data_IF_873608012449
#
_entry.id   IF_873608012449
#
_cell.length_a   1.000
_cell.length_b   1.000
_cell.length_c   1.000
_cell.angle_alpha   90.00
_cell.angle_beta   90.00
_cell.angle_gamma   90.00
#
_symmetry.space_group_name_H-M   'P 1'
#
loop_
_entity.id
_entity.type
_entity.pdbx_description
1 polymer ?
#
# COMPACT_ATOMS: atom_id res chain seq x y z
N UNK A 1 -6.19 1.63 15.80
CA UNK A 1 -5.57 0.54 15.49
C UNK A 1 -4.54 0.19 16.45
N UNK A 2 -3.65 1.50 17.24
CA UNK A 2 -2.81 1.08 17.84
C UNK A 2 -3.28 0.51 19.21
N UNK A 3 -4.73 0.83 19.93
CA UNK A 3 -5.04 0.16 21.38
C UNK A 3 -5.41 -0.90 21.61
N UNK A 4 -5.28 -1.88 19.74
CA UNK A 4 -5.70 -3.34 19.43
C UNK A 4 -4.62 -3.79 19.19
N UNK A 5 -3.33 -3.81 19.11
CA UNK A 5 -2.43 -4.00 18.95
C UNK A 5 -2.06 -4.23 17.31
N UNK A 6 -2.53 -3.28 16.22
CA UNK A 6 -2.66 -3.69 14.68
C UNK A 6 -1.27 -2.68 14.66
N UNK A 7 -0.47 -3.33 13.00
CA UNK A 7 0.65 -2.52 12.48
C UNK A 7 -0.24 -1.38 11.81
N UNK A 8 0.56 -0.09 12.02
CA UNK A 8 -0.06 0.75 11.14
C UNK A 8 0.75 1.31 10.27
N UNK A 9 1.94 0.42 10.42
CA UNK A 9 3.05 1.13 9.11
C UNK A 9 3.59 -0.11 8.61
N UNK A 10 3.57 0.18 7.70
CA UNK A 10 4.06 -1.63 6.14
C UNK A 10 5.62 -1.97 7.04
N UNK A 11 6.19 -0.98 7.24
CA UNK A 11 7.34 -1.32 7.73
C UNK A 11 7.81 -1.75 8.72
N UNK A 12 6.64 -1.93 9.50
CA UNK A 12 6.28 -2.78 11.13
C UNK A 12 6.57 -4.14 10.20
N UNK A 13 6.03 -4.79 9.42
CA UNK A 13 5.67 -5.84 8.34
C UNK A 13 7.00 -6.40 7.41
N UNK A 14 8.22 -5.26 7.57
CA UNK A 14 8.80 -5.53 6.89
C UNK A 14 9.74 -5.25 6.03
N UNK A 15 8.51 -4.23 5.18
CA UNK A 15 8.66 -4.29 3.99
C UNK A 15 9.59 -2.85 3.49
N UNK A 16 10.06 -2.86 2.92
CA UNK A 16 11.17 -2.00 2.54
C UNK A 16 10.95 -0.87 1.30
N UNK A 17 11.53 -0.14 1.04
CA UNK A 17 11.77 1.50 -0.38
C UNK A 17 11.76 0.42 -1.63
N UNK A 18 12.20 -0.11 -1.66
CA UNK A 18 12.52 -1.14 -2.67
C UNK A 18 11.52 -2.29 -3.29
N UNK A 19 11.20 -2.65 -2.15
CA UNK A 19 9.44 -4.02 -2.28
C UNK A 19 8.31 -2.73 -2.97
N UNK A 20 8.69 -1.47 -2.87
CA UNK A 20 6.95 -0.87 -3.04
C UNK A 20 6.89 -1.02 -4.74
N UNK A 21 7.77 -0.80 -5.37
CA UNK A 21 7.60 -1.10 -7.34
C UNK A 21 6.87 -2.33 -7.44
N UNK A 22 7.91 -3.50 -6.76
CA UNK A 22 7.02 -5.09 -6.84
C UNK A 22 5.29 -5.50 -6.37
N UNK A 23 5.25 -4.29 -5.12
CA UNK A 23 3.50 -4.49 -4.73
C UNK A 23 2.92 -3.67 -5.40
N UNK A 24 3.53 -2.81 -5.96
CA UNK A 24 2.20 -1.92 -6.78
C UNK A 24 1.98 -3.10 -8.42
N UNK A 25 3.16 -3.25 -8.37
CA UNK A 25 2.93 -4.13 -9.74
C UNK A 25 2.15 -5.77 -9.56
N UNK A 26 2.47 -6.23 -8.61
CA UNK A 26 1.06 -7.35 -8.28
C UNK A 26 -0.17 -6.85 -7.85
N UNK A 27 -0.41 -5.62 -7.28
CA UNK A 27 -1.76 -5.00 -6.94
C UNK A 27 -2.95 -4.73 -7.89
N UNK A 28 -3.69 -5.82 -7.65
CA UNK A 28 -5.02 -6.08 -8.69
C UNK A 28 -5.79 -4.51 -8.71
N UNK A 29 -5.95 -3.95 -9.71
CA UNK A 29 -7.23 -2.75 -10.06
C UNK A 29 -8.16 -3.16 -10.32
N UNK A 30 -8.95 -2.57 -9.05
CA UNK A 30 -9.92 -3.10 -9.24
C UNK A 30 -11.13 -1.68 -10.13
N UNK A 31 -11.78 -2.27 -10.77
CA UNK A 31 -12.79 -0.87 -11.36
C UNK A 31 -14.45 -0.42 -10.89
N UNK A 32 -14.36 -0.96 -9.67
CA UNK A 32 -15.46 -0.50 -8.81
C UNK A 32 -15.20 0.34 -7.63
N UNK A 33 -16.16 0.59 -7.24
CA UNK A 33 -16.37 1.88 -6.32
C UNK A 33 -16.00 2.84 -6.47
N UNK A 34 -15.47 3.96 -5.73
CA UNK A 34 -15.51 5.52 -5.82
C UNK A 34 -14.56 6.12 -7.06
N UNK A 35 -13.52 5.69 -7.11
CA UNK A 35 -12.65 5.89 -8.36
C UNK A 35 -11.56 4.65 -8.94
N UNK A 36 -11.56 4.47 -10.01
CA UNK A 36 -10.40 4.00 -10.30
C UNK A 36 -9.13 4.13 -10.04
N UNK A 37 -8.29 3.37 -9.75
CA UNK A 37 -7.06 3.67 -9.31
C UNK A 37 -6.01 3.55 -10.24
N UNK A 38 -5.02 4.32 -10.50
CA UNK A 38 -3.67 3.76 -11.73
C UNK A 38 -2.79 3.40 -10.92
N UNK A 39 -1.61 2.39 -11.30
CA UNK A 39 0.12 2.02 -10.89
C UNK A 39 0.16 3.32 -9.88
N UNK A 40 0.59 4.30 -10.44
CA UNK A 40 0.77 5.82 -9.31
C UNK A 40 0.40 5.81 -7.57
N UNK A 41 -1.42 5.76 -8.25
CA UNK A 41 -1.90 6.00 -7.12
C UNK A 41 -1.77 4.74 -5.84
N UNK A 42 -1.19 3.60 -6.62
CA UNK A 42 -0.96 2.23 -5.41
C UNK A 42 0.34 2.69 -4.63
N UNK A 43 1.12 3.42 -5.75
CA UNK A 43 2.61 3.75 -5.12
C UNK A 43 2.17 4.68 -3.99
N UNK A 44 1.95 5.64 -4.32
CA UNK A 44 1.91 6.79 -3.43
C UNK A 44 1.00 6.70 -2.12
N UNK A 45 -0.38 5.55 -2.21
CA UNK A 45 -0.86 4.86 -0.98
C UNK A 45 0.56 4.10 -0.50
N UNK A 46 1.21 3.41 -0.97
CA UNK A 46 2.11 2.26 -0.41
C UNK A 46 3.10 3.22 0.39
N UNK A 47 4.07 4.41 -0.40
CA UNK A 47 4.85 5.49 0.28
C UNK A 47 4.54 6.00 1.83
N UNK A 48 3.26 6.75 1.31
CA UNK A 48 2.74 6.92 2.25
C UNK A 48 2.26 6.12 3.58
N UNK A 49 2.33 4.75 3.16
CA UNK A 49 1.96 3.78 4.71
C UNK A 49 3.30 3.57 5.08
N UNK A 50 4.74 3.54 4.60
CA UNK A 50 5.86 3.40 5.34
C UNK A 50 6.35 3.93 6.19
#
# INVERSE_FOLDING_TARGET
MNTIGVATEITSLGVTEDMLEGIADATFIMNGGFKTLVREDVLSVLHESL
#
